data_IF_502208646482
#
_entry.id   IF_502208646482
#
_cell.length_a   1.000
_cell.length_b   1.000
_cell.length_c   1.000
_cell.angle_alpha   90.00
_cell.angle_beta   90.00
_cell.angle_gamma   90.00
#
_symmetry.space_group_name_H-M   'P 1'
#
loop_
_entity.id
_entity.type
_entity.pdbx_description
1 polymer ?
#
# COMPACT_ATOMS: atom_id res chain seq x y z
N UNK A 1 -13.44 5.97 -13.76
CA UNK A 1 -12.78 4.76 -14.41
C UNK A 1 -12.83 3.73 -13.98
N UNK A 2 -13.36 2.45 -14.44
CA UNK A 2 -13.10 1.11 -13.97
C UNK A 2 -12.00 0.86 -13.44
N UNK A 3 -12.51 -0.43 -12.52
CA UNK A 3 -11.58 -1.53 -11.93
C UNK A 3 -10.35 -1.56 -12.40
N UNK A 4 -10.52 -2.46 -14.16
CA UNK A 4 -9.04 -2.75 -14.76
C UNK A 4 -8.12 -1.50 -15.17
N UNK A 5 -8.69 -0.40 -15.37
CA UNK A 5 -8.15 1.40 -16.02
C UNK A 5 -7.33 1.06 -14.27
N UNK A 6 -7.47 1.32 -13.45
CA UNK A 6 -6.90 1.81 -12.03
C UNK A 6 -6.07 -0.15 -12.22
N UNK A 7 -5.90 -0.81 -12.35
CA UNK A 7 -5.60 -1.95 -11.84
C UNK A 7 -4.54 -1.59 -12.99
N UNK A 8 -4.08 -1.20 -14.46
CA UNK A 8 -3.49 -0.81 -15.25
C UNK A 8 -1.94 0.12 -15.00
N UNK A 9 -3.18 1.21 -13.89
CA UNK A 9 -2.10 2.06 -13.83
C UNK A 9 -1.54 1.88 -12.76
N UNK A 10 -1.98 1.30 -11.72
CA UNK A 10 -1.13 1.01 -10.00
C UNK A 10 -0.17 -0.07 -10.69
N UNK A 11 -0.09 -0.84 -11.52
CA UNK A 11 1.14 -1.64 -12.01
C UNK A 11 2.13 -0.95 -12.58
N UNK A 12 2.09 -0.30 -13.92
CA UNK A 12 2.66 1.00 -13.92
C UNK A 12 3.35 1.67 -13.02
N UNK A 13 2.71 2.29 -12.12
CA UNK A 13 3.69 3.05 -11.10
C UNK A 13 3.91 2.31 -10.19
N UNK A 14 3.54 1.38 -9.52
CA UNK A 14 4.40 0.18 -9.03
C UNK A 14 6.01 0.02 -9.83
N UNK A 15 5.35 -0.26 -11.24
CA UNK A 15 6.99 -0.68 -11.86
C UNK A 15 7.74 0.92 -12.41
N UNK A 16 7.67 1.52 -12.49
CA UNK A 16 8.07 2.74 -12.55
C UNK A 16 8.63 3.07 -10.63
N UNK A 17 8.16 3.23 -10.12
CA UNK A 17 8.84 3.08 -8.73
C UNK A 17 10.13 2.22 -8.20
N UNK A 18 9.67 0.59 -8.79
CA UNK A 18 10.94 -0.12 -9.03
C UNK A 18 12.21 -0.01 -9.85
N UNK A 19 11.53 0.58 -10.63
CA UNK A 19 13.12 0.70 -12.02
C UNK A 19 13.15 1.98 -11.35
N UNK A 20 13.05 3.24 -10.55
CA UNK A 20 13.46 4.42 -10.21
C UNK A 20 14.32 3.83 -8.99
N UNK A 21 13.68 2.91 -8.43
CA UNK A 21 14.40 2.72 -7.12
C UNK A 21 16.11 1.88 -7.68
N UNK A 22 16.20 1.01 -8.68
CA UNK A 22 17.22 -0.02 -8.73
C UNK A 22 17.98 0.95 -9.86
N UNK A 23 17.86 1.95 -10.56
CA UNK A 23 18.25 2.86 -11.23
C UNK A 23 19.20 4.03 -10.12
N UNK A 24 18.20 4.09 -8.64
CA UNK A 24 18.97 5.10 -7.78
C UNK A 24 18.34 6.21 -7.60
N UNK A 25 17.36 6.48 -8.62
CA UNK A 25 16.68 8.39 -8.47
C UNK A 25 16.25 8.58 -7.33
N UNK A 26 15.50 7.86 -6.20
CA UNK A 26 15.45 8.14 -4.96
C UNK A 26 16.79 8.04 -4.61
N UNK A 27 17.90 7.97 -4.54
CA UNK A 27 19.12 8.20 -3.70
C UNK A 27 18.96 7.81 -2.70
N UNK A 28 19.79 7.98 -1.83
CA UNK A 28 19.83 7.58 -0.34
C UNK A 28 18.77 8.35 0.76
N UNK A 29 18.11 9.67 0.22
CA UNK A 29 16.78 9.64 0.99
C UNK A 29 15.49 8.86 1.43
N UNK A 30 15.33 9.03 2.63
CA UNK A 30 14.02 8.54 3.05
C UNK A 30 13.10 9.50 2.54
N UNK A 31 11.92 8.28 2.08
CA UNK A 31 11.46 7.73 2.58
C UNK A 31 11.81 6.54 1.76
N UNK A 32 11.98 6.26 0.40
CA UNK A 32 12.57 5.57 -0.55
C UNK A 32 13.87 4.82 -0.72
N UNK A 33 14.75 5.12 0.28
CA UNK A 33 15.94 4.41 0.57
C UNK A 33 15.84 2.97 0.83
N UNK A 34 14.52 2.17 0.87
CA UNK A 34 14.69 0.59 1.31
C UNK A 34 13.04 0.35 0.20
N UNK A 35 12.57 0.95 -0.51
CA UNK A 35 11.71 0.55 -1.37
C UNK A 35 11.68 -0.86 -1.58
N UNK A 36 10.27 -1.65 -1.21
CA UNK A 36 9.24 -1.05 -1.18
C UNK A 36 9.07 -1.37 0.31
N UNK A 37 10.37 -0.88 1.41
CA UNK A 37 10.04 -1.31 3.22
C UNK A 37 9.92 0.07 3.09
N UNK A 38 9.09 0.25 4.42
CA UNK A 38 8.71 1.53 5.41
C UNK A 38 8.34 2.98 4.51
N UNK A 39 7.82 2.40 3.26
CA UNK A 39 7.36 3.45 2.20
C UNK A 39 5.51 3.26 1.61
N UNK A 40 4.95 2.65 2.76
CA UNK A 40 3.17 1.94 1.96
C UNK A 40 2.93 3.88 2.27
N UNK A 41 2.76 4.38 3.43
CA UNK A 41 1.81 5.52 3.88
C UNK A 41 2.53 6.48 2.29
N UNK A 42 3.96 6.54 2.12
CA UNK A 42 4.04 7.76 0.76
C UNK A 42 3.58 7.23 -0.39
N UNK A 43 3.88 5.84 -0.51
CA UNK A 43 2.93 5.81 -1.85
C UNK A 43 1.88 5.74 -1.91
N UNK A 44 0.98 5.41 -0.90
CA UNK A 44 -0.72 6.15 -0.87
C UNK A 44 -0.57 7.45 -0.83
N UNK A 45 0.18 7.86 -0.47
CA UNK A 45 0.15 9.52 -1.06
C UNK A 45 0.51 9.71 -2.41
N UNK A 46 0.94 9.25 -2.96
CA UNK A 46 1.70 9.63 -4.60
C UNK A 46 0.06 8.83 -5.46
N UNK A 47 0.38 7.98 -4.99
CA UNK A 47 -0.92 7.02 -5.98
C UNK A 47 -2.70 7.83 -5.92
N UNK A 48 -2.75 7.83 -4.50
CA UNK A 48 -3.66 8.63 -3.98
C UNK A 48 -4.13 9.96 -4.90
N UNK A 49 -3.10 10.92 -4.87
CA UNK A 49 -2.69 11.74 -5.42
C UNK A 49 -3.13 12.10 -7.01
N UNK A 50 -2.51 11.07 -7.52
CA UNK A 50 -2.45 10.53 -8.71
C UNK A 50 -4.28 10.17 -9.50
N UNK A 51 -4.58 9.35 -8.70
CA UNK A 51 -5.93 8.75 -8.47
C UNK A 51 -7.02 10.14 -8.39
N UNK A 52 -6.66 11.14 -7.49
CA UNK A 52 -7.47 12.14 -7.12
C UNK A 52 -7.25 13.24 -8.51
N UNK A 53 -6.36 13.50 -9.09
CA UNK A 53 -6.32 14.11 -10.58
C UNK A 53 -6.82 13.78 -11.83
N UNK A 54 -7.10 12.29 -11.50
CA UNK A 54 -8.36 11.57 -12.25
C UNK A 54 -9.76 11.15 -12.31
N UNK A 55 -9.68 11.98 -10.72
CA UNK A 55 -11.34 12.29 -10.41
C UNK A 55 -11.79 10.67 -9.80
N UNK A 56 -10.81 9.99 -9.06
CA UNK A 56 -11.27 8.33 -8.91
C UNK A 56 -11.20 8.68 -7.01
N UNK A 57 -12.10 9.06 -6.13
CA UNK A 57 -11.90 9.28 -4.84
C UNK A 57 -11.44 8.03 -4.11
N UNK A 58 -10.65 8.21 -2.99
CA UNK A 58 -10.37 7.34 -2.49
C UNK A 58 -9.95 7.95 -1.11
N UNK A 59 -9.52 6.48 -0.33
CA UNK A 59 -9.53 6.76 1.11
C UNK A 59 -7.82 5.51 1.62
N UNK A 60 -7.37 6.21 2.56
CA UNK A 60 -6.17 5.92 3.07
C UNK A 60 -6.54 5.50 4.28
N UNK A 61 -6.40 4.55 4.24
CA UNK A 61 -6.75 3.29 5.43
C UNK A 61 -5.50 2.65 6.08
N UNK A 62 -5.02 2.89 7.55
CA UNK A 62 -3.94 2.42 8.40
C UNK A 62 -4.48 1.35 9.15
N UNK A 63 -3.86 0.29 9.26
CA UNK A 63 -4.46 -0.50 10.26
C UNK A 63 -2.97 -1.65 11.06
N UNK A 64 -3.19 -2.36 12.17
CA UNK A 64 -1.83 -2.29 12.97
C UNK A 64 -2.58 -4.05 13.09
N UNK A 65 -1.50 -5.31 13.01
CA UNK A 65 -1.54 -6.46 13.69
C UNK A 65 -0.72 -6.27 15.21
N UNK A 66 -1.41 -6.77 16.22
CA UNK A 66 -0.88 -6.74 17.46
C UNK A 66 -0.01 -8.33 17.54
N UNK A 67 1.14 -8.18 17.82
CA UNK A 67 1.17 -9.60 18.31
C UNK A 67 2.07 -9.80 19.34
N UNK A 68 1.65 -10.87 20.01
CA UNK A 68 2.94 -11.06 21.47
C UNK A 68 2.89 -9.92 22.41
N UNK A 69 1.54 -9.35 22.73
CA UNK A 69 0.68 -8.63 24.14
C UNK A 69 1.88 -7.38 23.55
N UNK A 70 1.67 -6.25 22.38
CA UNK A 70 2.18 -5.31 21.94
C UNK A 70 3.48 -5.53 21.85
N UNK A 71 4.14 -6.27 22.52
CA UNK A 71 6.03 -6.35 22.38
C UNK A 71 6.30 -6.32 20.33
N UNK A 72 5.44 -6.86 19.63
CA UNK A 72 5.47 -6.86 18.54
C UNK A 72 4.45 -5.78 17.73
N UNK A 73 4.33 -5.27 17.05
CA UNK A 73 3.79 -4.39 15.78
C UNK A 73 3.90 -4.38 14.56
N UNK A 74 3.14 -4.55 13.90
CA UNK A 74 3.22 -4.47 12.48
C UNK A 74 2.37 -3.49 12.19
N UNK A 75 2.67 -2.68 10.85
CA UNK A 75 1.48 -1.69 10.90
C UNK A 75 1.45 -1.49 9.42
N UNK A 76 0.16 -1.42 8.50
CA UNK A 76 0.07 -1.03 7.02
C UNK A 76 -0.94 -0.18 6.59
N UNK A 77 -0.48 0.45 5.25
CA UNK A 77 -1.23 1.70 4.63
C UNK A 77 -1.75 0.82 3.51
N UNK A 78 -2.88 1.30 3.10
CA UNK A 78 -3.41 0.86 1.85
C UNK A 78 -4.10 2.25 1.07
N UNK A 79 -4.77 2.08 0.06
CA UNK A 79 -6.00 2.85 -0.59
C UNK A 79 -6.97 2.15 -0.85
N UNK A 80 -7.88 2.64 -0.45
CA UNK A 80 -9.55 1.73 -1.05
C UNK A 80 -11.14 2.75 -1.42
N UNK A 81 -11.54 2.41 -2.24
CA UNK A 81 -12.82 2.76 -3.62
C UNK A 81 -13.33 2.71 -1.62
N UNK A 82 -14.50 3.46 -2.69
CA UNK A 82 -15.81 3.81 -1.38
C UNK A 82 -16.46 2.73 -1.40
N UNK A 83 -16.67 1.74 -2.00
CA UNK A 83 -17.05 0.33 -1.47
C UNK A 83 -16.30 -0.53 -0.81
N UNK A 84 -15.14 0.01 -1.02
CA UNK A 84 -14.25 -1.01 0.07
C UNK A 84 -13.07 -1.56 -0.68
N UNK A 85 -13.32 -1.48 -2.08
CA UNK A 85 -12.26 -2.25 -3.38
C UNK A 85 -10.80 -1.86 -2.56
N UNK A 86 -9.91 -2.90 -2.15
CA UNK A 86 -8.56 -2.35 -1.62
C UNK A 86 -7.47 -2.12 -2.99
N UNK A 87 -6.94 -0.89 -2.51
CA UNK A 87 -5.75 -0.40 -3.75
C UNK A 87 -3.84 -0.25 -2.57
N UNK A 88 -3.65 -1.86 -3.62
CA UNK A 88 -2.04 -1.69 -2.11
C UNK A 88 -0.94 -1.65 -3.14
N UNK A 89 0.53 -0.92 -3.30
CA UNK A 89 1.13 -1.32 -3.92
C UNK A 89 2.46 -1.40 -3.43
N UNK A 90 2.19 -1.97 -1.81
CA UNK A 90 3.46 -2.18 -1.26
C UNK A 90 3.66 -3.54 -0.22
N UNK A 91 2.15 -4.19 -0.35
CA UNK A 91 1.93 -5.57 0.39
C UNK A 91 3.42 -6.46 0.67
N UNK A 92 4.31 -6.80 -0.57
CA UNK A 92 5.39 -7.48 -1.30
C UNK A 92 6.70 -7.05 0.18
N UNK A 93 6.54 -5.69 0.76
CA UNK A 93 7.35 -5.50 1.96
C UNK A 93 7.11 -6.62 3.05
N UNK A 94 6.54 -7.58 3.05
CA UNK A 94 5.66 -8.63 4.01
C UNK A 94 6.93 -9.98 3.13
N UNK A 95 7.51 -9.82 2.55
CA UNK A 95 7.76 -11.40 1.48
C UNK A 95 8.89 -12.22 1.98
N UNK A 96 9.55 -11.74 3.30
CA UNK A 96 10.51 -12.37 4.19
C UNK A 96 10.01 -12.13 5.67
N UNK A 97 8.53 -12.58 5.95
CA UNK A 97 8.27 -12.12 6.97
C UNK A 97 6.99 -13.43 7.13
N UNK A 98 7.29 -13.86 8.24
CA UNK A 98 6.64 -15.26 8.33
C UNK A 98 5.07 -14.53 9.13
N UNK A 99 5.50 -14.45 10.09
CA UNK A 99 4.57 -13.22 10.83
C UNK A 99 3.24 -12.29 9.85
N UNK A 100 3.90 -12.41 9.08
CA UNK A 100 2.79 -11.42 7.98
C UNK A 100 2.59 -12.23 7.03
N UNK A 101 2.84 -13.53 7.35
CA UNK A 101 2.85 -14.87 5.91
C UNK A 101 3.34 -14.75 4.47
N UNK A 102 4.39 -14.22 4.94
CA UNK A 102 5.38 -14.12 3.94
C UNK A 102 4.83 -13.66 2.23
N UNK A 103 4.55 -12.52 2.47
CA UNK A 103 2.78 -11.75 2.05
C UNK A 103 3.98 -11.42 0.45
N UNK A 104 3.50 -11.64 -0.47
CA UNK A 104 4.83 -10.91 -1.80
C UNK A 104 3.73 -11.46 -3.17
N UNK A 105 2.82 -9.99 -3.05
CA UNK A 105 2.00 -9.49 -3.63
C UNK A 105 2.35 -7.90 -3.78
N UNK A 106 3.59 -7.49 -4.98
CA UNK A 106 3.69 -6.22 -4.64
C UNK A 106 2.54 -5.15 -5.59
N UNK A 107 1.45 -5.70 -5.63
CA UNK A 107 0.20 -4.70 -6.45
C UNK A 107 -1.09 -5.32 -6.39
N UNK A 108 -2.11 -5.06 -5.73
CA UNK A 108 -3.04 -5.81 -5.13
C UNK A 108 -4.01 -5.06 -5.14
N UNK A 109 -4.85 -5.37 -5.99
CA UNK A 109 -6.47 -4.33 -6.00
C UNK A 109 -7.65 -5.78 -6.22
N UNK A 110 -8.40 -5.29 -5.31
CA UNK A 110 -9.62 -6.68 -5.08
C UNK A 110 -10.32 -6.42 -3.70
N UNK A 111 -10.72 -7.64 -3.36
CA UNK A 111 -11.44 -7.46 -1.77
C UNK A 111 -10.64 -7.72 -0.90
N UNK A 112 -10.81 -7.90 0.44
CA UNK A 112 -9.93 -8.37 1.50
C UNK A 112 -9.15 -9.77 1.57
N UNK A 113 -7.95 -10.07 1.66
CA UNK A 113 -7.30 -10.94 1.11
C UNK A 113 -7.00 -11.73 2.61
N UNK A 114 -5.89 -12.78 2.84
CA UNK A 114 -5.08 -13.55 3.64
C UNK A 114 -4.58 -12.24 4.63
N UNK A 115 -3.71 -11.12 3.80
CA UNK A 115 -3.01 -10.05 4.57
C UNK A 115 -4.55 -9.12 5.43
N UNK A 116 -4.95 -8.46 4.58
CA UNK A 116 -5.65 -8.07 5.17
C UNK A 116 -6.63 -8.25 6.54
N UNK A 117 -6.99 -9.54 6.43
CA UNK A 117 -7.84 -10.39 7.15
C UNK A 117 -7.31 -10.27 9.28
N UNK A 118 -5.98 -10.44 8.43
CA UNK A 118 -4.73 -10.50 9.68
C UNK A 118 -4.12 -8.85 10.26
N UNK A 119 -4.73 -8.19 9.19
CA UNK A 119 -4.53 -6.59 9.63
C UNK A 119 -6.08 -6.07 10.26
N UNK A 120 -6.21 -6.53 11.29
CA UNK A 120 -7.94 -6.18 11.53
C UNK A 120 -8.38 -4.96 12.60
N UNK A 121 -7.24 -4.34 12.91
CA UNK A 121 -7.41 -3.40 13.83
C UNK A 121 -6.99 -2.01 13.09
N UNK A 122 -8.19 -1.69 12.36
CA UNK A 122 -7.66 -0.30 11.85
C UNK A 122 -8.05 0.70 13.04
N UNK A 123 -6.93 1.66 12.74
CA UNK A 123 -6.46 2.51 13.62
C UNK A 123 -7.21 4.09 13.43
N UNK A 124 -6.95 4.50 12.12
CA UNK A 124 -7.54 5.15 11.28
C UNK A 124 -8.30 5.08 10.10
N UNK A 125 -9.16 5.66 9.78
CA UNK A 125 -9.28 5.92 8.15
C UNK A 125 -9.07 7.09 7.37
N UNK A 126 -8.15 7.87 7.25
CA UNK A 126 -7.81 8.96 6.99
C UNK A 126 -9.07 9.39 5.70
N UNK A 127 -9.36 10.32 6.01
CA UNK A 127 -10.64 11.23 4.64
C UNK A 127 -9.82 10.82 3.43
N UNK A 128 -11.10 10.76 2.44
CA UNK A 128 -10.78 10.61 0.77
C UNK A 128 -9.88 11.73 0.30
N UNK A 129 -8.84 11.57 -0.79
CA UNK A 129 -7.84 12.67 -1.36
C UNK A 129 -9.24 13.51 -1.94
N UNK A 130 -9.26 14.75 -1.13
CA UNK A 130 -10.25 15.65 -2.55
C UNK A 130 -9.36 17.06 -3.26
#
# INVERSE_FOLDING_TARGET
MNIEKIQDLAIKFRDAADRAFEYGAFGQGYPFNNFPHECCDDMCDLFGQLLFEKEVPVYKVHAIYRYDNWAHQYSHVWLALEEGTIIDLTGDQYKNDAIMLNYNIPCYIGKENCLYKLLNFPTSRVGEYA
#
